data_IF_883544314966
#
_entry.id   IF_883544314966
#
_cell.length_a   1.000
_cell.length_b   1.000
_cell.length_c   1.000
_cell.angle_alpha   90.00
_cell.angle_beta   90.00
_cell.angle_gamma   90.00
#
_symmetry.space_group_name_H-M   'P 1'
#
loop_
_entity.id
_entity.type
_entity.pdbx_description
1 polymer ?
#
# COMPACT_ATOMS: atom_id res chain seq x y z
N UNK A 1 1.43 -9.91 31.39
CA UNK A 1 0.99 -8.42 30.64
C UNK A 1 1.41 -8.40 29.33
N UNK A 2 2.56 -7.96 28.98
CA UNK A 2 3.08 -7.66 28.59
C UNK A 2 2.66 -8.67 26.81
N UNK A 3 3.01 -9.85 26.94
CA UNK A 3 2.79 -10.62 25.73
C UNK A 3 0.95 -10.41 24.89
N UNK A 4 0.31 -9.97 26.01
CA UNK A 4 -0.69 -10.03 25.66
C UNK A 4 -1.20 -8.51 24.70
N UNK A 5 -0.58 -7.64 25.16
CA UNK A 5 -0.40 -6.29 24.34
C UNK A 5 0.58 -6.14 23.37
N UNK A 6 1.49 -7.44 22.80
CA UNK A 6 2.10 -7.43 21.79
C UNK A 6 1.38 -8.44 21.05
N UNK A 7 0.84 -9.30 21.49
CA UNK A 7 -0.48 -10.05 20.71
C UNK A 7 -1.69 -9.12 19.99
N UNK A 8 -1.54 -8.36 20.63
CA UNK A 8 -2.56 -7.34 20.49
C UNK A 8 -2.24 -6.27 19.36
N UNK A 9 -1.61 -5.94 19.55
CA UNK A 9 -0.71 -5.18 18.51
C UNK A 9 0.02 -5.56 17.24
N UNK A 10 -0.16 -6.78 17.27
CA UNK A 10 0.30 -7.37 16.04
C UNK A 10 -0.82 -7.25 15.11
N UNK A 11 -1.75 -7.99 15.97
CA UNK A 11 -2.86 -7.94 15.58
C UNK A 11 -3.80 -6.90 14.87
N UNK A 12 -3.73 -5.83 15.85
CA UNK A 12 -4.30 -4.40 14.70
C UNK A 12 -3.73 -3.91 13.51
N UNK A 13 -2.25 -4.16 13.70
CA UNK A 13 -0.90 -3.36 12.82
C UNK A 13 -0.40 -4.22 11.89
N UNK A 14 -0.41 -6.19 11.85
CA UNK A 14 -0.18 -7.21 10.99
C UNK A 14 -0.89 -7.84 10.24
N UNK A 15 -1.77 -7.67 10.89
CA UNK A 15 -3.38 -8.99 9.85
C UNK A 15 -4.00 -8.02 8.54
N UNK A 16 -3.60 -7.11 8.31
CA UNK A 16 -4.05 -6.47 6.91
C UNK A 16 -3.03 -6.13 5.99
N UNK A 17 -2.01 -6.33 6.83
CA UNK A 17 -0.07 -6.44 5.55
C UNK A 17 -0.59 -6.96 4.19
N UNK A 18 -1.09 -8.28 4.15
CA UNK A 18 -1.11 -8.67 3.02
C UNK A 18 -2.24 -8.35 2.46
N UNK A 19 -3.35 -8.24 2.64
CA UNK A 19 -4.37 -7.43 2.01
C UNK A 19 -4.19 -5.68 1.34
N UNK A 20 -3.61 -5.50 2.71
CA UNK A 20 -2.76 -4.22 1.93
C UNK A 20 -1.76 -4.05 0.84
N UNK A 21 -1.28 -5.12 0.80
CA UNK A 21 -0.30 -5.16 -0.01
C UNK A 21 -0.46 -5.62 -1.52
N UNK A 22 -1.90 -6.31 -1.51
CA UNK A 22 -2.50 -6.72 -2.66
C UNK A 22 -2.93 -5.49 -3.64
N UNK A 23 -4.09 -4.96 -2.35
CA UNK A 23 -4.47 -3.26 -2.95
C UNK A 23 -3.98 -2.27 -3.36
N UNK A 24 -2.43 -2.53 -2.80
CA UNK A 24 -1.37 -2.00 -3.28
C UNK A 24 -0.70 -2.07 -4.83
N UNK A 25 -0.44 -3.11 -4.56
CA UNK A 25 -0.33 -3.40 -6.36
C UNK A 25 -1.56 -3.36 -6.87
N UNK A 26 -2.65 -3.77 -6.45
CA UNK A 26 -3.56 -3.58 -7.90
C UNK A 26 -3.41 -1.68 -8.01
N UNK A 27 -3.28 -0.93 -7.46
CA UNK A 27 -3.22 0.72 -7.87
C UNK A 27 -2.54 0.54 -8.37
N UNK A 28 -0.87 0.02 -8.31
CA UNK A 28 0.47 0.26 -8.98
C UNK A 28 -0.08 -0.18 -10.66
N UNK A 29 -0.43 -1.03 -10.75
CA UNK A 29 -1.03 -2.31 -11.61
C UNK A 29 -1.45 -0.99 -12.53
N UNK A 30 -2.88 -0.32 -12.13
CA UNK A 30 -3.70 0.85 -12.77
C UNK A 30 -2.80 1.58 -13.24
N UNK A 31 -1.70 2.54 -12.36
CA UNK A 31 -1.07 3.48 -13.06
C UNK A 31 -0.15 3.02 -13.80
N UNK A 32 0.25 2.03 -14.12
CA UNK A 32 1.56 1.54 -14.75
C UNK A 32 0.95 1.41 -15.81
N UNK A 33 -0.54 0.48 -16.23
CA UNK A 33 -1.26 0.54 -17.50
C UNK A 33 -1.46 1.83 -18.23
N UNK A 34 -1.58 2.41 -17.02
CA UNK A 34 -2.35 3.64 -17.51
C UNK A 34 -1.67 4.77 -18.31
N UNK A 35 0.28 4.45 -17.29
CA UNK A 35 1.33 5.39 -18.34
C UNK A 35 1.85 4.71 -19.70
N UNK A 36 1.75 3.58 -20.05
CA UNK A 36 1.71 3.07 -21.01
C UNK A 36 0.81 3.63 -22.07
N UNK A 37 -0.78 4.06 -21.84
CA UNK A 37 -1.60 4.06 -22.74
C UNK A 37 -1.92 6.26 -22.95
N UNK A 38 -1.37 6.35 -21.75
CA UNK A 38 -1.40 7.88 -21.45
C UNK A 38 -0.54 8.71 -20.39
N UNK A 39 -0.21 10.29 -20.90
CA UNK A 39 0.69 10.72 -19.78
C UNK A 39 -0.26 10.65 -18.65
N UNK A 40 0.62 10.74 -17.49
CA UNK A 40 0.01 10.42 -15.82
C UNK A 40 0.24 11.86 -15.48
N UNK A 41 -1.35 12.60 -14.74
CA UNK A 41 -1.17 13.29 -14.10
C UNK A 41 -0.16 13.42 -13.18
N UNK A 42 0.42 15.09 -12.54
CA UNK A 42 1.80 14.80 -11.42
C UNK A 42 1.07 14.16 -9.91
N UNK A 43 -0.13 14.35 -9.75
CA UNK A 43 -0.70 13.58 -8.58
C UNK A 43 -0.31 11.84 -8.96
N UNK A 44 -0.89 11.54 -9.71
CA UNK A 44 -0.81 10.34 -10.25
C UNK A 44 0.85 10.02 -10.58
N UNK A 45 1.50 10.30 -10.67
CA UNK A 45 3.20 10.50 -10.83
C UNK A 45 3.62 10.23 -9.02
N UNK A 46 3.43 11.24 -8.45
CA UNK A 46 3.41 11.12 -7.21
C UNK A 46 3.36 9.81 -6.35
N UNK A 47 1.68 9.64 -6.41
CA UNK A 47 0.96 8.25 -6.02
C UNK A 47 2.23 7.45 -6.46
N UNK A 48 2.46 6.97 -8.10
CA UNK A 48 2.99 5.81 -8.46
C UNK A 48 4.57 5.58 -7.64
N UNK A 49 5.56 6.70 -7.54
CA UNK A 49 6.77 7.03 -6.92
C UNK A 49 6.30 6.64 -5.33
N UNK A 50 5.00 6.98 -4.81
CA UNK A 50 4.58 6.78 -3.36
C UNK A 50 3.68 5.57 -2.73
N UNK A 51 3.82 4.62 -3.69
CA UNK A 51 3.05 3.59 -3.25
C UNK A 51 3.42 2.65 -2.28
N UNK A 52 4.88 2.31 -2.27
CA UNK A 52 5.42 1.85 -1.32
C UNK A 52 5.50 2.42 -0.17
N UNK A 53 5.42 3.34 0.22
CA UNK A 53 5.00 3.80 1.63
C UNK A 53 3.94 3.50 2.54
N UNK A 54 3.09 3.52 1.27
CA UNK A 54 1.55 3.06 1.97
C UNK A 54 1.55 1.50 2.24
N UNK A 55 2.56 1.16 2.56
CA UNK A 55 2.67 -0.15 2.86
C UNK A 55 2.56 -0.19 4.32
N UNK A 56 3.09 0.46 5.33
CA UNK A 56 3.40 1.20 6.41
C UNK A 56 2.44 2.25 7.17
N UNK A 57 1.54 2.99 6.24
CA UNK A 57 0.70 3.73 7.05
C UNK A 57 -0.37 2.88 7.89
#
# INVERSE_FOLDING_TARGET
>A
MIKAALKEWHRTHAQNLPSRIESLKDRLSTLDQKGEDEVLSEEELVEFHGVTSDIHS
#
